data_IF_570103676100
#
_entry.id   IF_570103676100
#
_cell.length_a   1.000
_cell.length_b   1.000
_cell.length_c   1.000
_cell.angle_alpha   90.00
_cell.angle_beta   90.00
_cell.angle_gamma   90.00
#
_symmetry.space_group_name_H-M   'P 1'
#
loop_
_entity.id
_entity.type
_entity.pdbx_description
1 polymer ?
#
# COMPACT_ATOMS: atom_id res chain seq x y z
N UNK A 1 22.18 25.88 -0.38
CA UNK A 1 20.65 24.96 0.10
C UNK A 1 20.07 25.43 1.07
N UNK A 2 18.80 24.92 0.91
CA UNK A 2 17.90 25.34 1.32
C UNK A 2 17.63 24.68 3.01
N UNK A 3 17.35 25.29 3.20
CA UNK A 3 16.52 24.99 5.13
C UNK A 3 15.42 23.64 5.03
N UNK A 4 14.45 23.56 3.98
CA UNK A 4 14.07 22.59 3.21
C UNK A 4 15.16 21.02 3.01
N UNK A 5 16.37 21.71 2.35
CA UNK A 5 17.36 20.37 1.53
C UNK A 5 18.18 20.30 2.88
N UNK A 6 18.77 20.80 3.97
CA UNK A 6 18.87 20.59 4.95
C UNK A 6 18.32 19.38 5.75
N UNK A 7 16.83 20.10 6.05
CA UNK A 7 16.24 19.16 7.11
C UNK A 7 16.20 17.89 6.70
N UNK A 8 15.81 17.36 4.92
CA UNK A 8 15.47 16.58 3.91
C UNK A 8 16.91 15.54 4.46
N UNK A 9 18.06 16.64 4.10
CA UNK A 9 19.80 15.65 4.95
C UNK A 9 19.65 15.01 6.25
N UNK A 10 18.97 15.91 6.82
CA UNK A 10 19.06 15.30 8.48
C UNK A 10 18.34 14.13 8.59
N UNK A 11 16.85 14.42 8.44
CA UNK A 11 15.87 12.89 7.89
C UNK A 11 16.65 11.64 7.37
N UNK A 12 17.38 11.92 6.49
CA UNK A 12 18.16 10.26 5.96
C UNK A 12 19.27 10.00 6.65
N UNK A 13 19.94 10.97 7.22
CA UNK A 13 21.09 10.70 8.65
C UNK A 13 20.31 10.03 9.62
N UNK A 14 19.26 10.31 9.93
CA UNK A 14 18.63 9.57 11.25
C UNK A 14 17.81 8.49 10.54
N UNK A 15 17.92 8.02 9.42
CA UNK A 15 16.99 7.09 9.17
C UNK A 15 15.62 6.82 9.38
N UNK A 16 15.31 8.39 9.19
CA UNK A 16 13.75 8.54 9.48
C UNK A 16 12.40 7.23 8.70
N UNK A 17 11.31 6.81 9.40
CA UNK A 17 10.73 6.18 8.93
C UNK A 17 9.70 7.13 7.88
N UNK A 18 9.71 8.20 8.22
CA UNK A 18 8.91 9.20 7.38
C UNK A 18 9.16 9.48 5.76
N UNK A 19 10.03 9.03 5.56
CA UNK A 19 10.76 8.98 3.76
C UNK A 19 10.44 7.95 3.11
N UNK A 20 10.20 8.29 2.17
CA UNK A 20 9.68 7.72 0.91
C UNK A 20 10.22 7.03 -0.04
N UNK A 21 10.50 6.13 -1.09
CA UNK A 21 11.07 5.72 -2.36
C UNK A 21 9.42 5.53 -3.04
N UNK A 22 9.84 5.89 -3.86
CA UNK A 22 8.30 6.13 -4.62
C UNK A 22 8.85 6.05 -6.62
N UNK A 23 8.21 5.45 -7.53
CA UNK A 23 8.42 5.04 -8.62
C UNK A 23 8.08 6.73 -9.37
N UNK A 24 9.54 7.39 -9.88
CA UNK A 24 9.27 8.44 -10.24
C UNK A 24 8.24 8.82 -11.66
N UNK A 25 8.43 7.36 -12.55
CA UNK A 25 7.55 7.56 -14.11
C UNK A 25 6.33 7.20 -13.94
N UNK A 26 6.18 6.26 -12.66
CA UNK A 26 4.69 5.44 -12.64
C UNK A 26 4.54 4.76 -13.97
N UNK A 27 5.72 3.25 -13.65
CA UNK A 27 5.15 2.88 -15.07
C UNK A 27 4.30 1.49 -14.63
N UNK A 28 3.69 1.06 -15.83
CA UNK A 28 2.80 0.44 -15.71
C UNK A 28 3.12 -0.86 -16.23
N UNK A 29 4.06 -1.87 -16.21
CA UNK A 29 4.61 -2.81 -16.43
C UNK A 29 4.87 -3.09 -14.74
N UNK A 30 5.32 -4.67 -15.25
CA UNK A 30 5.85 -5.11 -13.56
C UNK A 30 7.59 -5.05 -14.03
N UNK A 31 8.19 -3.91 -13.04
CA UNK A 31 9.31 -3.57 -12.79
C UNK A 31 10.17 -3.85 -12.11
N UNK A 32 11.36 -4.42 -11.78
CA UNK A 32 12.32 -4.91 -10.38
C UNK A 32 13.35 -3.45 -10.50
N UNK A 33 13.39 -3.25 -9.15
CA UNK A 33 14.40 -2.13 -8.38
C UNK A 33 15.58 -2.88 -7.88
N UNK A 34 16.61 -1.56 -8.11
CA UNK A 34 17.95 -2.14 -7.81
C UNK A 34 18.38 -1.25 -7.57
N UNK A 35 18.96 -0.46 -5.92
CA UNK A 35 19.57 0.44 -5.52
C UNK A 35 21.35 0.44 -5.89
N UNK A 36 21.68 -0.64 -6.03
CA UNK A 36 23.21 -0.88 -6.19
C UNK A 36 23.67 -2.04 -7.09
N UNK A 37 24.38 -1.87 -8.04
CA UNK A 37 24.89 -3.13 -9.10
C UNK A 37 24.87 -4.52 -8.30
N UNK A 38 25.24 -4.63 -7.60
CA UNK A 38 25.51 -5.59 -6.52
C UNK A 38 24.34 -6.52 -5.47
N UNK A 39 22.97 -5.46 -5.32
CA UNK A 39 22.08 -5.67 -4.68
C UNK A 39 20.88 -6.60 -5.89
N UNK A 40 20.53 -7.56 -4.48
CA UNK A 40 19.32 -8.37 -4.71
C UNK A 40 18.20 -7.24 -5.78
N UNK A 41 17.51 -7.90 -6.67
CA UNK A 41 16.26 -7.27 -7.37
C UNK A 41 15.33 -7.22 -6.56
N UNK A 42 14.49 -6.01 -6.46
CA UNK A 42 12.97 -6.25 -5.30
C UNK A 42 12.12 -5.80 -6.14
N UNK A 43 11.21 -6.12 -5.76
CA UNK A 43 9.98 -5.64 -6.61
C UNK A 43 9.00 -4.43 -6.07
N UNK A 44 9.78 -4.19 -4.94
CA UNK A 44 9.11 -2.52 -4.50
C UNK A 44 10.54 -1.48 -3.85
N UNK A 45 10.05 -0.03 -4.17
CA UNK A 45 10.89 0.38 -3.60
C UNK A 45 10.84 0.58 -2.35
N UNK A 46 11.70 0.36 -1.18
CA UNK A 46 11.82 0.48 -0.07
C UNK A 46 13.16 1.62 0.77
N UNK A 47 12.36 2.35 1.62
CA UNK A 47 13.54 3.21 2.16
C UNK A 47 14.87 2.76 2.56
N UNK A 48 14.48 1.56 3.53
CA UNK A 48 15.40 0.72 4.35
C UNK A 48 16.78 -0.27 3.49
N UNK A 49 16.13 -0.47 2.49
CA UNK A 49 17.06 -0.65 1.32
C UNK A 49 18.24 0.23 0.75
N UNK A 50 17.49 1.42 0.20
CA UNK A 50 18.50 2.54 0.72
C UNK A 50 19.28 2.73 1.95
N UNK A 51 18.86 3.28 2.66
CA UNK A 51 19.82 3.20 4.14
C UNK A 51 21.06 2.00 4.32
N UNK A 52 20.46 0.84 4.20
CA UNK A 52 21.28 -0.35 4.15
C UNK A 52 22.66 -0.57 3.01
N UNK A 53 22.15 0.42 2.05
CA UNK A 53 23.00 0.69 0.93
C UNK A 53 24.10 1.91 1.43
N UNK A 54 23.78 2.61 2.06
CA UNK A 54 24.10 3.95 2.18
C UNK A 54 26.18 3.26 3.49
N UNK A 55 27.17 3.68 2.82
CA UNK A 55 28.74 3.82 3.71
C UNK A 55 28.62 5.20 4.94
N UNK A 56 28.14 4.50 5.65
CA UNK A 56 28.05 5.45 6.94
C UNK A 56 29.20 6.51 7.08
N UNK A 57 30.62 6.27 6.72
CA UNK A 57 31.53 7.53 6.21
C UNK A 57 31.55 8.31 5.32
N UNK A 58 29.92 8.47 4.54
CA UNK A 58 29.87 9.18 3.29
C UNK A 58 28.42 10.41 3.96
N UNK A 59 29.21 11.55 3.79
CA UNK A 59 28.27 12.18 4.06
C UNK A 59 27.02 12.50 3.00
N UNK A 60 25.56 12.62 3.68
CA UNK A 60 24.41 12.39 2.79
C UNK A 60 24.07 13.89 2.46
N UNK A 61 24.52 14.60 1.47
CA UNK A 61 24.09 15.50 0.59
C UNK A 61 23.22 15.50 -0.35
N UNK A 62 22.65 16.84 -0.86
CA UNK A 62 21.73 17.30 -2.08
C UNK A 62 22.23 15.83 -3.17
N UNK A 63 23.65 16.78 -3.38
CA UNK A 63 24.65 16.17 -4.32
C UNK A 63 24.34 14.64 -4.69
N UNK A 64 24.84 14.06 -3.34
CA UNK A 64 24.76 12.53 -2.78
C UNK A 64 23.54 11.62 -3.39
N UNK A 65 22.72 12.59 -3.27
CA UNK A 65 21.23 11.85 -3.66
C UNK A 65 20.60 11.97 -4.88
N UNK A 66 21.24 13.05 -5.63
CA UNK A 66 21.48 13.54 -7.13
C UNK A 66 21.96 11.97 -7.91
N UNK A 67 23.28 12.06 -6.90
CA UNK A 67 24.23 11.24 -8.40
C UNK A 67 23.72 9.66 -7.87
N UNK A 68 23.46 9.09 -6.58
CA UNK A 68 22.95 8.25 -6.25
C UNK A 68 21.60 7.45 -7.10
N UNK A 69 21.74 6.62 -7.67
CA UNK A 69 20.54 6.05 -8.57
C UNK A 69 19.87 4.66 -8.34
N UNK A 70 18.88 4.53 -8.35
CA UNK A 70 17.99 3.27 -8.32
C UNK A 70 17.70 3.05 -9.78
N UNK A 71 18.20 1.65 -10.29
CA UNK A 71 17.74 0.98 -11.70
C UNK A 71 16.47 0.19 -11.77
N UNK A 72 16.23 0.95 -12.94
CA UNK A 72 14.57 0.04 -13.23
C UNK A 72 14.92 -1.01 -14.09
N UNK A 73 14.68 -2.69 -13.69
CA UNK A 73 14.93 -3.48 -14.34
C UNK A 73 13.89 -4.41 -15.27
N UNK A 74 13.50 -4.91 -16.28
CA UNK A 74 12.20 -5.53 -16.53
C UNK A 74 12.02 -7.12 -16.18
N UNK A 75 11.60 -7.94 -16.80
CA UNK A 75 11.20 -9.50 -16.37
C UNK A 75 12.67 -10.11 -16.75
N UNK A 76 13.17 -9.89 -17.58
CA UNK A 76 14.62 -10.46 -18.02
C UNK A 76 15.61 -9.91 -17.22
N UNK A 77 15.54 -9.04 -16.53
CA UNK A 77 16.27 -8.02 -15.70
C UNK A 77 17.67 -7.23 -16.66
N UNK A 78 17.10 -7.33 -17.55
CA UNK A 78 17.59 -5.87 -18.40
C UNK A 78 17.28 -4.77 -17.82
N UNK A 79 17.96 -3.65 -18.18
CA UNK A 79 18.09 -2.51 -17.52
C UNK A 79 17.23 -1.68 -18.50
N UNK A 80 15.99 -1.08 -17.86
CA UNK A 80 14.99 -0.43 -18.89
C UNK A 80 14.80 1.19 -18.58
N UNK A 81 15.28 1.59 -17.09
CA UNK A 81 15.63 2.98 -16.74
C UNK A 81 16.86 3.04 -15.65
N UNK A 82 16.96 4.15 -15.35
CA UNK A 82 18.10 4.61 -13.99
C UNK A 82 16.93 6.64 -13.51
N UNK A 83 17.39 5.85 -12.22
CA UNK A 83 16.23 7.39 -11.53
C UNK A 83 17.24 7.59 -10.65
N UNK A 84 17.54 9.04 -9.88
CA UNK A 84 18.39 9.84 -9.10
C UNK A 84 17.93 9.41 -7.89
N UNK A 85 18.25 8.97 -6.58
CA UNK A 85 17.04 8.54 -5.62
C UNK A 85 16.57 10.00 -4.84
N UNK A 86 17.00 11.05 -5.33
CA UNK A 86 16.39 12.35 -5.09
C UNK A 86 15.34 12.51 -5.47
N UNK A 87 15.19 11.89 -7.42
CA UNK A 87 13.51 12.42 -7.85
C UNK A 87 12.43 11.03 -7.38
N UNK A 88 13.18 9.83 -6.61
CA UNK A 88 12.46 8.99 -5.73
C UNK A 88 11.42 9.41 -5.03
N UNK A 89 12.26 10.50 -3.89
CA UNK A 89 11.72 10.29 -2.16
C UNK A 89 10.57 11.75 -2.28
N UNK A 90 9.68 10.78 -1.78
CA UNK A 90 8.90 11.21 -1.18
C UNK A 90 8.94 11.63 0.43
N UNK A 91 8.82 12.55 0.99
CA UNK A 91 8.85 13.64 2.24
C UNK A 91 7.84 14.31 2.61
N UNK A 92 7.39 14.53 3.61
CA UNK A 92 6.63 15.05 4.42
C UNK A 92 6.99 15.58 5.96
N UNK A 93 7.38 16.81 6.28
CA UNK A 93 7.42 17.42 7.33
C UNK A 93 6.44 18.61 7.64
N UNK A 94 6.99 18.46 8.91
CA UNK A 94 5.84 20.43 9.66
C UNK A 94 7.67 21.22 10.25
N UNK A 95 7.68 22.38 8.88
CA UNK A 95 8.61 23.74 9.98
C UNK A 95 7.58 24.80 10.32
N UNK A 96 7.60 25.46 11.59
CA UNK A 96 6.92 26.09 12.14
C UNK A 96 5.81 25.27 12.37
N UNK A 97 4.71 26.42 11.46
CA UNK A 97 2.90 26.03 11.47
C UNK A 97 3.01 25.11 9.83
N UNK A 98 3.70 25.49 8.73
CA UNK A 98 3.83 24.71 7.51
C UNK A 98 3.90 23.63 7.40
N UNK A 99 3.17 22.58 6.96
CA UNK A 99 3.26 21.35 6.32
C UNK A 99 4.07 21.26 4.97
N UNK A 100 5.33 20.95 4.87
CA UNK A 100 6.16 20.52 3.72
C UNK A 100 6.45 19.55 2.68
N UNK A 101 5.84 19.10 1.61
CA UNK A 101 6.08 17.84 0.96
C UNK A 101 7.72 17.86 -0.21
N UNK A 102 8.38 17.31 0.07
CA UNK A 102 9.15 16.84 -1.04
C UNK A 102 8.70 15.66 -1.67
N UNK A 103 8.56 16.19 -3.30
CA UNK A 103 7.91 15.32 -4.34
C UNK A 103 8.57 15.17 -5.34
N UNK A 104 8.93 14.47 -6.10
CA UNK A 104 9.74 14.07 -7.75
C UNK A 104 10.56 15.38 -8.07
N UNK A 105 11.36 15.69 -6.70
CA UNK A 105 12.54 16.66 -6.96
C UNK A 105 12.26 18.19 -6.59
N UNK A 106 10.95 18.36 -5.99
CA UNK A 106 10.37 19.74 -5.18
C UNK A 106 9.69 19.53 -4.77
N UNK A 107 9.97 20.97 -3.86
CA UNK A 107 9.18 21.25 -2.61
C UNK A 107 8.26 21.98 -3.40
N UNK A 108 6.82 21.47 -2.14
CA UNK A 108 5.72 22.30 -2.08
C UNK A 108 5.20 22.16 -0.77
N UNK A 109 4.00 23.05 -0.24
CA UNK A 109 3.49 23.79 1.18
C UNK A 109 2.16 23.21 0.57
N UNK A 110 1.57 22.58 1.92
CA UNK A 110 0.24 21.23 1.32
C UNK A 110 -0.41 22.56 2.07
N UNK A 111 -1.80 22.58 1.12
CA UNK A 111 -2.72 23.60 1.57
C UNK A 111 -3.83 23.24 2.67
N UNK A 112 -4.04 23.69 3.54
CA UNK A 112 -4.33 23.38 4.90
C UNK A 112 -5.84 22.77 4.47
N UNK A 113 -6.57 23.50 3.94
CA UNK A 113 -8.35 23.60 3.30
C UNK A 113 -8.03 22.24 2.58
N UNK A 114 -7.05 22.00 2.03
CA UNK A 114 -7.03 20.70 1.08
C UNK A 114 -6.96 19.58 1.64
N UNK A 115 -5.85 19.71 2.65
CA UNK A 115 -5.73 18.50 3.58
C UNK A 115 -6.91 18.23 4.59
N UNK A 116 -7.57 19.56 5.30
CA UNK A 116 -8.69 19.22 5.84
C UNK A 116 -10.06 18.57 4.82
N UNK A 117 -10.33 18.80 3.85
CA UNK A 117 -11.43 18.14 3.02
C UNK A 117 -10.69 16.99 2.73
N UNK A 118 -9.60 16.51 2.73
CA UNK A 118 -9.13 15.40 2.75
C UNK A 118 -9.43 14.41 3.69
N UNK A 119 -9.03 14.86 4.75
CA UNK A 119 -9.41 14.11 6.24
C UNK A 119 -11.13 13.83 6.25
N UNK A 120 -11.75 14.77 6.05
CA UNK A 120 -13.17 14.94 6.17
C UNK A 120 -13.67 13.80 5.27
N UNK A 121 -12.90 13.81 4.15
CA UNK A 121 -13.79 12.38 2.82
C UNK A 121 -13.17 11.19 3.73
N UNK A 122 -12.33 10.99 4.03
CA UNK A 122 -11.83 10.16 4.47
C UNK A 122 -12.13 8.98 5.86
N UNK A 123 -12.47 10.60 6.55
CA UNK A 123 -13.25 10.10 7.89
C UNK A 123 -14.95 9.40 7.60
N UNK A 124 -15.37 9.91 6.59
CA UNK A 124 -16.48 9.76 5.91
C UNK A 124 -17.01 8.01 5.93
N UNK A 125 -15.81 7.62 5.83
CA UNK A 125 -15.69 5.94 5.44
C UNK A 125 -14.84 4.85 6.76
N UNK A 126 -14.80 5.85 7.72
CA UNK A 126 -13.96 5.30 8.29
C UNK A 126 -15.07 4.93 9.98
N UNK A 127 -14.44 3.59 10.11
CA UNK A 127 -15.47 3.06 11.49
C UNK A 127 -14.55 2.71 12.25
N UNK A 128 -14.93 2.70 13.43
CA UNK A 128 -14.95 1.67 14.49
C UNK A 128 -15.18 0.41 14.16
N UNK A 129 -13.64 -0.81 14.61
CA UNK A 129 -13.71 -1.95 14.42
C UNK A 129 -14.13 -2.51 15.86
N UNK A 130 -14.86 -2.61 16.33
CA UNK A 130 -15.64 -3.00 17.37
C UNK A 130 -16.01 -4.76 17.19
N UNK A 131 -16.71 -5.26 16.04
CA UNK A 131 -16.79 -6.33 15.75
C UNK A 131 -15.38 -7.37 15.82
N UNK A 132 -14.16 -7.01 15.61
CA UNK A 132 -13.41 -8.18 15.84
C UNK A 132 -12.23 -8.13 16.88
N UNK A 133 -11.27 -8.88 17.09
CA UNK A 133 -10.50 -8.55 18.47
C UNK A 133 -9.44 -7.72 17.98
N UNK A 134 -9.03 -6.57 19.02
CA UNK A 134 -8.07 -5.26 18.57
C UNK A 134 -7.15 -6.81 18.63
N UNK A 135 -6.39 -5.42 17.47
CA UNK A 135 -5.01 -6.19 17.65
C UNK A 135 -3.98 -5.86 18.60
N UNK A 136 -3.05 -6.76 19.34
CA UNK A 136 -2.53 -7.20 20.25
C UNK A 136 -0.77 -5.75 20.28
N UNK A 137 -0.98 -5.53 18.74
CA UNK A 137 0.59 -4.93 19.05
C UNK A 137 1.70 -5.54 18.78
N UNK A 138 1.82 -7.22 19.19
CA UNK A 138 3.11 -7.66 18.93
C UNK A 138 2.51 -8.99 17.34
N UNK A 139 1.28 -9.34 17.35
CA UNK A 139 1.51 -10.32 16.45
C UNK A 139 1.32 -9.97 15.06
N UNK A 140 1.89 -11.15 13.83
CA UNK A 140 2.08 -10.85 12.82
C UNK A 140 0.77 -10.82 11.89
N UNK A 141 1.40 -10.26 10.59
CA UNK A 141 -0.27 -9.90 9.86
C UNK A 141 -1.24 -11.15 9.71
N UNK A 142 0.25 -12.40 9.51
CA UNK A 142 -0.17 -13.52 8.85
C UNK A 142 -1.09 -14.39 10.03
N UNK A 143 -0.65 -13.97 11.28
CA UNK A 143 -1.30 -14.58 12.77
C UNK A 143 -2.94 -13.95 12.74
N UNK A 144 -2.77 -12.24 12.70
CA UNK A 144 -3.87 -11.78 12.88
C UNK A 144 -4.83 -11.79 11.67
N UNK A 145 -4.26 -12.37 10.24
CA UNK A 145 -5.28 -12.86 9.14
C UNK A 145 -6.31 -14.04 9.40
N UNK A 146 -5.26 -14.72 10.29
CA UNK A 146 -5.73 -16.26 10.52
C UNK A 146 -6.89 -16.20 11.83
N UNK A 147 -6.88 -15.52 12.52
CA UNK A 147 -7.35 -15.12 13.36
C UNK A 147 -9.23 -14.57 13.46
N UNK A 148 -8.95 -13.33 12.38
CA UNK A 148 -10.36 -12.85 12.21
C UNK A 148 -10.78 -13.43 11.05
N UNK A 149 -10.23 -14.31 10.30
CA UNK A 149 -11.06 -15.10 9.50
C UNK A 149 -11.76 -16.05 10.05
N UNK A 150 -11.44 -16.99 11.54
CA UNK A 150 -12.20 -17.15 11.90
C UNK A 150 -13.68 -16.97 12.89
N UNK A 151 -13.15 -15.46 13.21
CA UNK A 151 -14.01 -14.43 13.96
C UNK A 151 -15.06 -14.07 12.85
N UNK A 152 -14.39 -13.76 11.81
CA UNK A 152 -15.89 -13.51 10.45
C UNK A 152 -16.70 -15.01 10.01
N UNK A 153 -16.43 -16.42 9.99
CA UNK A 153 -16.63 -17.37 9.72
C UNK A 153 -16.07 -17.01 8.30
N UNK A 154 -15.23 -16.68 8.17
CA UNK A 154 -14.62 -16.44 6.81
C UNK A 154 -13.31 -17.57 6.42
N UNK A 155 -12.69 -16.82 5.57
CA UNK A 155 -11.46 -17.26 4.94
C UNK A 155 -10.56 -16.68 5.12
N UNK A 156 -9.17 -17.20 5.31
CA UNK A 156 -7.97 -16.63 4.85
C UNK A 156 -7.10 -17.13 3.76
N UNK A 157 -7.14 -16.14 2.78
CA UNK A 157 -6.38 -15.73 1.46
C UNK A 157 -5.21 -15.14 1.74
N UNK A 158 -4.67 -14.52 2.82
CA UNK A 158 -3.17 -14.41 2.83
C UNK A 158 -2.23 -14.95 1.91
N UNK A 159 -1.46 -14.36 0.79
CA UNK A 159 -0.66 -14.96 0.23
C UNK A 159 -0.84 -16.06 -0.93
N UNK A 160 -2.91 -15.90 -1.00
CA UNK A 160 -3.21 -16.95 -2.52
C UNK A 160 -3.00 -15.87 -3.79
N UNK A 161 -1.96 -16.04 -4.55
CA UNK A 161 -1.82 -14.70 -5.62
C UNK A 161 -2.29 -15.61 -6.58
N UNK A 162 -3.06 -14.80 -7.58
CA UNK A 162 -3.47 -14.97 -9.04
C UNK A 162 -2.65 -14.81 -10.10
N UNK A 163 -2.65 -15.35 -11.02
CA UNK A 163 -1.23 -15.16 -11.86
C UNK A 163 -2.01 -15.27 -13.85
N UNK A 164 -1.55 -14.52 -14.19
CA UNK A 164 -1.88 -14.18 -15.69
C UNK A 164 -0.44 -13.77 -16.33
N UNK A 165 -1.04 -13.65 -17.64
CA UNK A 165 0.27 -13.05 -18.39
C UNK A 165 0.36 -11.79 -18.41
N UNK A 166 -0.71 -11.02 -17.55
CA UNK A 166 -0.27 -9.85 -17.43
C UNK A 166 0.24 -8.91 -16.15
N UNK A 167 0.00 -10.40 -15.20
CA UNK A 167 0.31 -10.50 -13.97
C UNK A 167 1.69 -11.79 -13.43
N UNK A 168 2.78 -11.56 -14.33
CA UNK A 168 3.59 -12.80 -13.59
C UNK A 168 4.41 -12.71 -12.68
N UNK A 169 4.25 -11.47 -11.62
CA UNK A 169 4.55 -11.96 -10.29
C UNK A 169 3.17 -12.23 -9.11
N UNK A 170 2.21 -12.42 -9.97
CA UNK A 170 0.81 -12.60 -8.89
C UNK A 170 0.24 -11.84 -7.85
N UNK A 171 -1.11 -11.76 -8.64
CA UNK A 171 -1.98 -10.53 -7.49
C UNK A 171 -2.53 -11.36 -6.44
N UNK A 172 -2.55 -10.42 -5.30
CA UNK A 172 -3.06 -11.02 -4.11
C UNK A 172 -4.55 -10.72 -4.11
N UNK A 173 -5.46 -11.30 -4.11
CA UNK A 173 -7.19 -11.00 -4.05
C UNK A 173 -7.08 -10.33 -2.81
N UNK A 174 -7.05 -11.05 -1.83
CA UNK A 174 -7.55 -9.88 -0.46
C UNK A 174 -6.76 -11.26 0.33
N UNK A 175 -6.62 -10.45 2.15
CA UNK A 175 -6.39 -11.11 2.56
C UNK A 175 -6.80 -12.02 3.58
N UNK A 176 -8.36 -11.44 3.58
CA UNK A 176 -9.55 -12.39 4.11
C UNK A 176 -10.59 -12.33 3.59
N UNK A 177 -11.53 -13.13 3.14
CA UNK A 177 -12.98 -13.42 2.33
C UNK A 177 -13.97 -13.96 3.42
N UNK A 178 -14.98 -12.95 3.76
CA UNK A 178 -16.71 -13.19 4.48
C UNK A 178 -17.40 -13.37 3.01
N UNK A 179 -18.95 -13.69 3.22
CA UNK A 179 -19.93 -14.07 2.26
C UNK A 179 -19.71 -12.75 1.66
N UNK A 180 -19.85 -11.51 2.23
CA UNK A 180 -20.58 -10.05 2.17
C UNK A 180 -19.00 -9.30 1.83
N UNK A 181 -18.07 -8.86 2.28
CA UNK A 181 -16.85 -8.78 2.89
C UNK A 181 -15.57 -8.91 2.24
N UNK A 182 -14.36 -8.36 1.37
CA UNK A 182 -13.45 -8.35 1.07
C UNK A 182 -12.34 -7.64 2.18
N UNK A 183 -11.63 -8.08 2.74
CA UNK A 183 -11.11 -7.46 3.75
C UNK A 183 -9.51 -7.50 3.24
N UNK A 184 -8.96 -6.28 3.41
CA UNK A 184 -7.30 -6.50 3.11
C UNK A 184 -7.05 -5.62 4.45
N UNK A 185 -5.63 -6.17 4.70
CA UNK A 185 -5.09 -6.00 6.59
C UNK A 185 -3.76 -5.76 6.15
N UNK A 186 -2.93 -4.49 6.40
CA UNK A 186 -1.74 -4.34 6.93
C UNK A 186 -1.37 -3.61 8.13
N UNK A 187 -0.34 -4.11 8.69
CA UNK A 187 0.45 -3.22 9.82
C UNK A 187 1.02 -2.10 9.48
N UNK A 188 0.27 -1.52 10.63
CA UNK A 188 0.66 0.09 9.85
C UNK A 188 2.24 0.14 10.80
N UNK A 189 3.14 0.37 9.82
CA UNK A 189 4.87 0.55 9.88
C UNK A 189 5.19 1.90 8.92
N UNK A 190 4.28 2.57 8.03
CA UNK A 190 4.51 3.52 7.39
C UNK A 190 4.08 3.92 6.40
N UNK A 191 4.17 4.89 5.58
CA UNK A 191 3.04 5.38 4.84
C UNK A 191 3.14 4.54 2.83
N UNK A 192 4.49 3.97 2.89
CA UNK A 192 4.50 2.94 1.63
C UNK A 192 4.18 1.57 1.69
N UNK A 193 4.02 0.85 3.21
CA UNK A 193 2.83 -0.29 3.23
C UNK A 193 2.04 -0.30 3.05
N UNK A 194 1.23 0.82 3.14
CA UNK A 194 -0.11 1.32 3.51
C UNK A 194 -0.55 1.48 1.47
N UNK A 195 0.54 2.17 1.25
CA UNK A 195 0.23 2.18 -0.78
C UNK A 195 0.47 1.36 -1.32
N UNK A 196 1.23 0.26 -0.73
CA UNK A 196 1.21 -1.23 -1.26
C UNK A 196 -0.74 -1.70 -1.31
N UNK A 197 -1.35 -1.85 0.06
CA UNK A 197 -2.22 -2.31 0.64
C UNK A 197 -3.46 -1.35 -0.24
N UNK A 198 -3.19 -0.25 -0.50
CA UNK A 198 -4.17 0.48 -1.09
C UNK A 198 -4.54 0.06 -2.80
N UNK A 199 -3.17 -0.48 -3.31
CA UNK A 199 -2.99 -0.77 -4.98
C UNK A 199 -3.87 -1.88 -4.77
N UNK A 200 -3.17 -2.91 -3.79
CA UNK A 200 -3.86 -4.36 -4.03
C UNK A 200 -5.54 -4.21 -3.93
N UNK A 201 -5.85 -3.46 -2.84
CA UNK A 201 -7.18 -3.40 -2.92
C UNK A 201 -7.98 -2.75 -4.21
N UNK A 202 -7.43 -1.52 -4.83
CA UNK A 202 -7.85 -1.20 -6.10
C UNK A 202 -7.63 -1.94 -7.33
N UNK A 203 -6.93 -2.86 -6.98
CA UNK A 203 -6.90 -4.24 -7.92
C UNK A 203 -7.75 -4.79 -8.02
N UNK A 204 -8.02 -5.91 -6.59
CA UNK A 204 -8.90 -6.37 -6.40
C UNK A 204 -10.09 -6.08 -6.77
N UNK A 205 -10.27 -4.93 -6.45
CA UNK A 205 -11.81 -4.35 -6.91
C UNK A 205 -12.16 -4.15 -8.31
N UNK A 206 -11.03 -4.00 -8.96
CA UNK A 206 -11.20 -3.81 -10.64
C UNK A 206 -11.34 -5.47 -11.63
N UNK A 207 -10.60 -6.33 -10.51
CA UNK A 207 -10.83 -7.60 -11.38
C UNK A 207 -11.92 -8.33 -11.14
N UNK A 208 -12.70 -8.13 -9.56
CA UNK A 208 -14.25 -8.69 -9.21
C UNK A 208 -14.86 -8.28 -9.89
N UNK A 209 -15.15 -7.34 -10.78
CA UNK A 209 -16.11 -6.33 -11.43
C UNK A 209 -15.59 -6.46 -12.92
N UNK A 210 -14.78 -7.06 -13.50
CA UNK A 210 -15.19 -6.93 -14.76
C UNK A 210 -14.14 -8.15 -15.42
N UNK A 211 -13.24 -8.41 -14.27
CA UNK A 211 -12.95 -10.34 -15.11
C UNK A 211 -13.07 -10.97 -14.62
N UNK A 212 -13.80 -12.14 -15.93
CA UNK A 212 -14.37 -13.77 -15.35
C UNK A 212 -13.14 -14.38 -14.60
N UNK A 213 -12.40 -14.43 -15.00
CA UNK A 213 -11.27 -15.71 -15.35
C UNK A 213 -10.88 -15.35 -13.39
N UNK A 214 -10.46 -14.14 -13.22
CA UNK A 214 -10.63 -14.10 -11.20
C UNK A 214 -11.62 -15.11 -10.21
N UNK A 215 -12.81 -14.90 -10.89
CA UNK A 215 -14.24 -15.35 -10.56
C UNK A 215 -13.50 -16.79 -10.14
N UNK A 216 -13.55 -17.71 -11.73
CA UNK A 216 -13.16 -18.86 -12.14
C UNK A 216 -11.76 -19.38 -10.77
N UNK A 217 -11.00 -18.76 -10.84
CA UNK A 217 -9.79 -18.76 -10.09
C UNK A 217 -10.00 -18.77 -8.46
N UNK A 218 -10.57 -17.94 -8.16
CA UNK A 218 -11.83 -18.48 -6.41
C UNK A 218 -12.02 -19.25 -6.48
N UNK A 219 -13.05 -19.64 -7.84
CA UNK A 219 -13.73 -20.53 -7.58
C UNK A 219 -12.80 -22.23 -7.31
N UNK A 220 -11.85 -22.01 -7.89
CA UNK A 220 -11.05 -22.90 -8.14
C UNK A 220 -10.14 -22.87 -6.53
N UNK A 221 -9.70 -21.94 -6.46
CA UNK A 221 -9.06 -22.03 -4.80
C UNK A 221 -9.91 -22.26 -4.08
N UNK A 222 -11.23 -22.01 -3.77
CA UNK A 222 -12.36 -22.81 -2.85
C UNK A 222 -11.92 -24.10 -2.58
N UNK A 223 -12.17 -24.60 -3.87
CA UNK A 223 -11.94 -26.40 -3.93
C UNK A 223 -11.11 -26.76 -3.37
N UNK A 224 -9.91 -26.44 -3.52
CA UNK A 224 -8.24 -26.75 -3.46
C UNK A 224 -8.08 -26.16 -1.67
N UNK A 225 -8.39 -25.40 -1.14
CA UNK A 225 -7.82 -24.93 0.07
C UNK A 225 -8.99 -24.91 1.06
N UNK A 226 -10.13 -24.96 0.36
CA UNK A 226 -11.67 -24.51 1.63
C UNK A 226 -12.57 -25.87 1.42
N UNK A 227 -12.27 -26.70 0.56
CA UNK A 227 -13.22 -28.38 0.93
C UNK A 227 -14.58 -27.59 0.07
N UNK A 228 -14.55 -26.91 -1.02
CA UNK A 228 -15.86 -26.07 -1.73
C UNK A 228 -16.67 -25.17 -1.22
N UNK A 229 -16.69 -24.56 0.21
CA UNK A 229 -17.39 -23.65 0.70
C UNK A 229 -16.97 -22.09 0.11
N UNK A 230 -17.54 -21.94 -1.03
CA UNK A 230 -17.47 -20.67 -1.76
C UNK A 230 -18.27 -19.52 -1.21
N UNK A 231 -17.77 -18.57 -0.87
CA UNK A 231 -18.80 -17.54 0.35
C UNK A 231 -19.30 -16.41 -0.48
N UNK A 232 -18.58 -16.17 -1.76
CA UNK A 232 -18.83 -14.76 -2.78
C UNK A 232 -19.54 -15.11 -3.89
N UNK A 233 -19.26 -16.12 -4.52
CA UNK A 233 -20.05 -16.68 -5.86
C UNK A 233 -21.25 -18.14 -5.84
N UNK A 234 -21.87 -17.59 -6.24
CA UNK A 234 -23.05 -18.83 -6.58
C UNK A 234 -22.01 -19.90 -7.67
N UNK A 235 -22.79 -21.28 -7.88
CA UNK A 235 -22.07 -22.17 -8.78
C UNK A 235 -22.23 -21.58 -10.42
N UNK A 236 -23.02 -20.41 -11.01
CA UNK A 236 -22.39 -19.71 -12.30
C UNK A 236 -21.16 -18.76 -12.22
N UNK A 237 -20.45 -19.08 -10.96
CA UNK A 237 -19.55 -17.70 -11.11
C UNK A 237 -20.19 -16.28 -10.92
N UNK A 238 -21.34 -15.99 -10.58
CA UNK A 238 -22.28 -14.89 -10.65
C UNK A 238 -21.74 -14.64 -8.76
N UNK A 239 -21.62 -13.04 -8.51
CA UNK A 239 -21.79 -13.22 -6.91
C UNK A 239 -23.20 -13.76 -6.45
N UNK A 240 -22.72 -13.61 -5.00
CA UNK A 240 -24.12 -14.20 -4.40
C UNK A 240 -24.67 -13.29 -3.84
N UNK A 241 -24.15 -11.98 -3.81
CA UNK A 241 -24.93 -10.54 -3.20
C UNK A 241 -24.03 -9.24 -3.89
N UNK A 242 -24.69 -9.16 -4.74
CA UNK A 242 -24.21 -7.30 -5.41
C UNK A 242 -23.54 -6.43 -4.28
N UNK A 243 -24.04 -6.49 -3.34
CA UNK A 243 -23.42 -5.09 -2.11
C UNK A 243 -22.55 -5.75 -1.53
N UNK A 244 -21.42 -5.61 -2.31
CA UNK A 244 -19.91 -6.86 -1.64
C UNK A 244 -19.37 -5.35 -1.12
N UNK A 245 -19.05 -5.18 0.44
CA UNK A 245 -17.95 -4.33 0.94
C UNK A 245 -16.74 -4.55 1.07
N UNK A 246 -15.26 -3.37 1.28
CA UNK A 246 -14.25 -3.24 1.05
C UNK A 246 -14.16 -3.26 2.71
N UNK A 247 -13.12 -3.78 3.08
CA UNK A 247 -13.01 -3.42 4.71
C UNK A 247 -11.28 -3.68 3.80
N UNK A 248 -10.84 -1.63 4.39
CA UNK A 248 -9.54 -1.58 4.41
C UNK A 248 -8.65 -1.15 5.50
N UNK A 249 -8.27 -2.13 6.54
CA UNK A 249 -7.76 -2.64 7.91
C UNK A 249 -6.56 -2.42 8.11
N UNK A 250 -5.89 -1.15 9.19
CA UNK A 250 -4.79 -1.06 9.41
C UNK A 250 -4.70 -1.15 10.71
N UNK A 251 -3.70 -2.40 11.46
CA UNK A 251 -2.89 -2.67 12.60
C UNK A 251 -2.57 -1.49 13.24
N UNK A 252 -2.60 -1.45 14.31
CA UNK A 252 -1.89 0.23 14.56
C UNK A 252 -2.86 0.43 16.28
N UNK A 253 -1.80 0.78 16.92
CA UNK A 253 -1.83 1.26 18.41
C UNK A 253 -2.07 2.64 18.49
N UNK A 254 -1.57 3.18 17.25
CA UNK A 254 -1.99 5.14 17.53
C UNK A 254 -3.18 5.60 17.81
N UNK A 255 -3.57 5.77 18.86
CA UNK A 255 -4.51 7.07 19.04
C UNK A 255 -5.18 7.55 18.01
N UNK A 256 -6.56 8.05 17.88
CA UNK A 256 -7.57 8.79 17.16
C UNK A 256 -7.71 7.97 15.80
N UNK A 257 -8.64 8.99 14.71
CA UNK A 257 -9.17 8.36 13.68
C UNK A 257 -7.31 8.58 12.87
N UNK A 258 -8.08 7.60 11.11
CA UNK A 258 -7.27 7.19 10.61
C UNK A 258 -7.09 8.59 9.86
N UNK A 259 -7.63 9.27 9.51
CA UNK A 259 -7.80 10.66 8.86
C UNK A 259 -6.71 11.43 9.34
N UNK A 260 -6.65 11.49 10.91
CA UNK A 260 -5.72 12.41 11.66
C UNK A 260 -4.11 12.16 12.11
N UNK A 261 -4.63 10.59 11.76
CA UNK A 261 -3.11 9.72 11.94
C UNK A 261 -2.39 9.73 10.85
N UNK A 262 -2.47 9.68 9.66
CA UNK A 262 -2.20 9.03 8.29
C UNK A 262 -1.32 10.48 7.78
N UNK A 263 -0.35 10.07 7.01
CA UNK A 263 0.27 10.96 5.96
C UNK A 263 -0.20 11.47 5.52
N UNK A 264 0.21 12.72 4.65
CA UNK A 264 -0.75 13.31 3.44
C UNK A 264 -0.41 12.26 2.05
N UNK A 265 0.33 11.64 1.92
CA UNK A 265 0.48 10.79 0.64
C UNK A 265 -0.47 9.70 1.13
N UNK A 266 -0.66 8.89 2.41
CA UNK A 266 -1.38 8.02 2.28
C UNK A 266 -3.01 8.21 1.90
N UNK A 267 -3.25 9.53 2.71
CA UNK A 267 -4.65 10.50 2.86
C UNK A 267 -5.09 10.46 1.44
N UNK A 268 -4.07 10.53 0.51
CA UNK A 268 -4.17 11.11 -1.16
C UNK A 268 -4.53 9.66 -1.89
N UNK A 269 -3.69 8.94 -1.41
CA UNK A 269 -3.64 7.28 -2.15
C UNK A 269 -5.21 6.77 -1.61
N UNK A 270 -5.67 6.89 -0.16
CA UNK A 270 -6.76 6.45 0.00
C UNK A 270 -7.77 7.00 -0.24
N UNK A 271 -7.88 8.60 -0.60
CA UNK A 271 -8.92 9.66 -1.53
C UNK A 271 -9.28 8.35 -2.77
N UNK A 272 -7.70 7.97 -3.41
CA UNK A 272 -8.01 7.81 -4.74
C UNK A 272 -8.39 6.31 -5.06
N UNK A 273 -8.22 5.35 -4.26
CA UNK A 273 -8.53 4.05 -3.64
C UNK A 273 -10.05 4.01 -3.58
N UNK A 274 -10.51 4.92 -1.99
CA UNK A 274 -11.77 5.24 -2.06
C UNK A 274 -12.83 5.02 -2.93
N UNK A 275 -12.48 6.09 -3.86
CA UNK A 275 -13.44 6.70 -5.49
C UNK A 275 -13.56 5.87 -6.20
N UNK A 276 -12.40 4.94 -6.43
CA UNK A 276 -11.93 3.77 -7.39
C UNK A 276 -13.26 2.53 -7.03
N UNK A 277 -13.08 2.09 -5.72
CA UNK A 277 -13.77 1.19 -5.37
C UNK A 277 -15.62 1.38 -5.55
N UNK A 278 -15.83 3.10 -5.13
CA UNK A 278 -16.96 3.17 -5.04
C UNK A 278 -17.60 3.39 -6.92
N UNK A 279 -16.74 3.83 -7.84
CA UNK A 279 -16.94 3.99 -9.15
C UNK A 279 -17.35 2.30 -9.48
N UNK A 280 -16.36 1.85 -9.31
CA UNK A 280 -16.50 0.16 -9.65
C UNK A 280 -17.86 -0.47 -9.25
N UNK A 281 -18.85 0.34 -8.16
CA UNK A 281 -19.80 -0.32 -7.66
C UNK A 281 -19.97 -1.15 -6.75
N UNK A 282 -18.66 -0.95 -5.71
CA UNK A 282 -18.28 -1.41 -4.45
C UNK A 282 -18.67 -0.65 -3.13
N UNK A 283 -19.03 -0.87 -2.13
CA UNK A 283 -18.85 -0.08 -0.92
C UNK A 283 -17.76 -0.60 -0.24
N UNK A 284 -17.46 0.54 0.62
CA UNK A 284 -16.05 0.85 1.33
C UNK A 284 -15.94 1.56 2.57
N UNK A 285 -15.16 0.77 3.66
CA UNK A 285 -14.64 1.00 4.52
C UNK A 285 -13.51 0.97 5.32
N UNK A 286 -13.05 2.43 6.06
CA UNK A 286 -11.59 1.81 6.52
C UNK A 286 -11.73 2.24 7.58
N UNK A 287 -10.41 1.34 8.45
CA UNK A 287 -10.74 0.82 10.15
C UNK A 287 -9.27 0.95 10.07
N UNK A 288 -9.05 0.67 11.99
CA UNK A 288 -7.69 0.64 12.79
C UNK A 288 -8.45 -0.05 13.47
N UNK A 289 -7.00 -1.30 13.71
CA UNK A 289 -7.32 -2.24 15.15
C UNK A 289 -6.20 -2.97 15.74
#
# INVERSE_FOLDING_TARGET
>A
MSELDKELCRLIRERSEDIFLIDYENLDNLFTYRLTPKATNRLELNIKDFYESVDETKEITIGYLKYRKITVLDEDSEVVRTWPVFRCLFVEFLIGEENFIFFKGKWYVIDENYLASLRSFIQRYEVEVDFLTPWNGVDSEEDFNNQIAVELNGQCWDRKLYYTDLYSYGIEFCDVLSTDHIYHVKKYTGSQLTSHLLMQTTVSAQLMNSDKDIRNWINIKVEEDFGGDNLILNDDLTLRNNDIEYFILLMSQRDGLLSNILPFFTLITMHLTIKRIVQLGFSVRVGKI
#
